data_IF_974422611348
#
_entry.id   IF_974422611348
#
_cell.length_a   1.000
_cell.length_b   1.000
_cell.length_c   1.000
_cell.angle_alpha   90.00
_cell.angle_beta   90.00
_cell.angle_gamma   90.00
#
_symmetry.space_group_name_H-M   'P 1'
#
loop_
_entity.id
_entity.type
_entity.pdbx_description
1 polymer ?
#
# COMPACT_ATOMS: atom_id res chain seq x y z
N UNK A 1 -9.75 8.14 -24.10
CA UNK A 1 -10.04 7.44 -22.60
C UNK A 1 -8.34 7.15 -22.70
N UNK A 2 -8.01 8.42 -21.83
CA UNK A 2 -6.55 8.64 -21.46
C UNK A 2 -5.54 7.31 -21.14
N UNK A 3 -4.92 7.15 -22.08
CA UNK A 3 -3.45 5.80 -21.72
C UNK A 3 -2.43 5.99 -20.63
N UNK A 4 -2.82 7.00 -19.69
CA UNK A 4 -2.09 7.28 -18.68
C UNK A 4 -3.03 6.80 -17.59
N UNK A 5 -3.98 6.87 -17.14
CA UNK A 5 -4.97 6.71 -16.65
C UNK A 5 -5.00 5.07 -16.30
N UNK A 6 -4.50 4.54 -17.83
CA UNK A 6 -4.23 2.69 -17.76
C UNK A 6 -3.17 2.42 -16.67
N UNK A 7 -1.91 2.90 -17.11
CA UNK A 7 -0.76 2.24 -16.42
C UNK A 7 -0.67 2.12 -15.03
N UNK A 8 -1.16 3.50 -14.79
CA UNK A 8 -1.72 3.10 -13.08
C UNK A 8 -2.57 2.72 -12.37
N UNK A 9 -3.50 2.06 -13.29
CA UNK A 9 -3.98 0.79 -12.69
C UNK A 9 -3.43 -0.26 -12.80
N UNK A 10 -2.56 -0.61 -13.68
CA UNK A 10 -2.47 -1.69 -13.76
C UNK A 10 -0.63 -2.29 -12.42
N UNK A 11 -0.43 -1.22 -12.19
CA UNK A 11 0.16 -1.38 -10.67
C UNK A 11 -0.58 -1.99 -9.38
N UNK A 12 -2.02 -1.74 -9.83
CA UNK A 12 -2.91 -1.80 -8.34
C UNK A 12 -2.72 -3.25 -8.17
N UNK A 13 -2.71 -3.99 -6.69
CA UNK A 13 -2.69 -5.46 -6.47
C UNK A 13 -3.66 -5.46 -5.33
N UNK A 14 -4.98 -6.51 -5.35
CA UNK A 14 -5.39 -6.49 -4.50
C UNK A 14 -4.62 -7.76 -3.43
N UNK A 15 -5.61 -7.05 -2.63
CA UNK A 15 -5.08 -8.24 -1.35
C UNK A 15 -6.08 -8.91 -0.29
N UNK A 16 -6.26 -10.37 -0.37
CA UNK A 16 -7.09 -10.79 0.36
C UNK A 16 -6.58 -11.32 2.08
N UNK A 17 -7.43 -11.16 2.89
CA UNK A 17 -6.94 -11.62 3.50
C UNK A 17 -8.00 -12.17 4.90
N UNK A 18 -8.09 -12.77 6.00
CA UNK A 18 -8.93 -12.99 6.97
C UNK A 18 -9.41 -14.34 6.50
N UNK A 19 -9.54 -15.00 7.79
CA UNK A 19 -10.53 -16.40 8.48
C UNK A 19 -11.82 -16.93 7.92
N UNK A 20 -12.02 -17.18 6.82
CA UNK A 20 -13.21 -18.05 6.39
C UNK A 20 -13.69 -17.23 5.29
N UNK A 21 -14.98 -17.35 5.15
CA UNK A 21 -15.70 -16.42 4.21
C UNK A 21 -16.09 -15.05 4.75
N UNK A 22 -16.65 -15.47 6.03
CA UNK A 22 -17.70 -14.38 7.11
C UNK A 22 -16.25 -13.18 7.21
N UNK A 23 -15.33 -13.46 7.09
CA UNK A 23 -13.94 -12.63 7.95
C UNK A 23 -13.25 -11.48 6.55
N UNK A 24 -13.32 -12.51 5.95
CA UNK A 24 -12.53 -11.93 4.31
C UNK A 24 -12.25 -10.68 4.40
N UNK A 25 -11.26 -9.93 4.11
CA UNK A 25 -11.43 -8.78 3.65
C UNK A 25 -10.66 -8.38 2.70
N UNK A 26 -10.72 -7.12 1.97
CA UNK A 26 -10.46 -6.66 1.03
C UNK A 26 -9.37 -5.46 0.90
N UNK A 27 -7.94 -5.27 0.42
CA UNK A 27 -7.48 -4.25 0.52
C UNK A 27 -6.95 -4.22 -0.81
N UNK A 28 -6.05 -2.96 -0.87
CA UNK A 28 -5.13 -2.82 -2.31
C UNK A 28 -3.63 -2.87 -1.63
N UNK A 29 -3.01 -2.90 -2.62
CA UNK A 29 -1.67 -2.50 -3.02
C UNK A 29 -1.29 -2.22 -4.22
N UNK A 30 0.19 -1.82 -4.10
CA UNK A 30 1.00 -1.01 -5.33
C UNK A 30 2.36 -2.09 -5.46
N UNK A 31 2.39 -2.58 -6.77
CA UNK A 31 3.63 -2.82 -7.27
C UNK A 31 4.76 -1.74 -7.52
N UNK A 32 5.78 -1.72 -6.69
CA UNK A 32 6.91 -0.78 -6.46
C UNK A 32 8.17 -0.96 -7.03
N UNK A 33 8.67 -0.50 -7.67
CA UNK A 33 10.02 -0.58 -7.98
C UNK A 33 11.19 0.28 -7.56
N UNK A 34 12.32 -0.36 -6.32
CA UNK A 34 13.27 0.27 -6.32
C UNK A 34 14.29 -0.34 -6.46
N UNK A 35 15.43 0.65 -7.36
CA UNK A 35 16.68 -0.03 -7.53
C UNK A 35 16.01 -1.44 -8.56
N UNK A 36 16.34 -2.36 -8.35
CA UNK A 36 16.59 -3.92 -8.72
C UNK A 36 15.41 -4.78 -8.23
N UNK A 37 14.52 -3.86 -7.28
CA UNK A 37 13.62 -4.84 -6.61
C UNK A 37 12.48 -4.77 -6.62
N UNK A 38 11.24 -5.32 -7.02
CA UNK A 38 9.90 -5.57 -6.96
C UNK A 38 9.33 -6.04 -6.05
N UNK A 39 8.43 -4.92 -5.50
CA UNK A 39 7.93 -5.29 -3.83
C UNK A 39 6.49 -4.50 -4.30
N UNK A 40 5.92 -5.70 -2.82
CA UNK A 40 4.36 -4.67 -2.77
C UNK A 40 4.07 -3.73 -1.95
N UNK A 41 3.96 -2.46 -2.05
CA UNK A 41 3.56 -1.43 -1.13
C UNK A 41 2.30 -1.46 -0.82
N UNK A 42 1.77 -1.84 0.45
CA UNK A 42 0.60 -1.71 1.37
C UNK A 42 0.31 -1.04 2.39
N UNK A 43 -0.97 -0.88 3.16
CA UNK A 43 -1.05 -0.47 4.52
C UNK A 43 -0.15 -1.78 5.34
N UNK A 44 0.12 -1.24 6.51
CA UNK A 44 0.77 -2.48 7.16
C UNK A 44 -0.70 -3.29 8.01
N UNK A 45 -1.67 -2.97 8.49
CA UNK A 45 -2.65 -3.36 8.80
C UNK A 45 -3.43 -4.23 8.01
N UNK A 46 -2.85 -4.14 6.55
CA UNK A 46 -3.28 -5.34 5.70
C UNK A 46 -2.91 -6.50 5.97
N UNK A 47 -1.54 -6.28 6.44
CA UNK A 47 -0.81 -7.72 6.85
C UNK A 47 -0.44 -8.21 7.77
N UNK A 48 -0.82 -7.48 9.35
CA UNK A 48 -0.64 -7.26 10.42
C UNK A 48 -1.99 -6.79 11.09
N UNK A 49 -2.32 -7.68 11.84
CA UNK A 49 -3.56 -6.74 13.16
C UNK A 49 -3.39 -6.66 14.56
N UNK A 50 -3.41 -5.82 14.39
CA UNK A 50 -3.21 -4.89 15.74
C UNK A 50 -3.97 -5.26 16.96
N UNK A 51 -5.13 -6.02 17.08
CA UNK A 51 -6.18 -6.39 17.72
C UNK A 51 -5.42 -7.68 18.65
N UNK A 52 -5.28 -8.57 17.45
CA UNK A 52 -4.60 -9.84 17.83
C UNK A 52 -2.97 -10.38 18.17
N UNK A 53 -2.78 -9.02 17.61
CA UNK A 53 -1.06 -8.83 17.27
C UNK A 53 -0.13 -9.88 16.91
N UNK A 54 -1.17 -10.46 15.58
CA UNK A 54 -0.46 -11.59 14.66
C UNK A 54 -0.74 -11.07 13.34
N UNK A 55 0.41 -11.54 12.43
CA UNK A 55 1.00 -11.24 10.95
C UNK A 55 -0.60 -12.00 10.54
N UNK A 56 -1.20 -12.09 9.23
CA UNK A 56 -1.88 -12.29 8.69
C UNK A 56 -1.66 -13.67 7.98
N UNK A 57 -1.84 -15.01 8.29
CA UNK A 57 -1.21 -16.36 7.46
C UNK A 57 -1.98 -16.84 6.14
N UNK A 58 -2.96 -16.13 5.88
CA UNK A 58 -4.15 -16.89 4.83
C UNK A 58 -3.99 -15.38 3.64
N UNK A 59 -2.56 -14.85 3.26
CA UNK A 59 -2.31 -13.59 2.42
C UNK A 59 -3.05 -14.56 1.42
N UNK A 60 -3.40 -14.00 0.07
CA UNK A 60 -3.90 -13.71 -1.60
C UNK A 60 -3.68 -12.93 -2.14
N UNK A 61 -2.39 -12.91 -2.87
CA UNK A 61 -2.43 -12.04 -3.97
C UNK A 61 -2.82 -11.83 -5.07
N UNK A 62 -3.45 -10.71 -5.68
CA UNK A 62 -4.18 -11.20 -6.85
C UNK A 62 -3.42 -9.33 -7.69
N UNK A 63 -3.35 -9.74 -8.96
CA UNK A 63 -2.76 -8.89 -9.85
C UNK A 63 -3.36 -8.81 -11.03
N UNK A 64 -4.25 -7.77 -11.52
CA UNK A 64 -5.16 -7.61 -12.79
C UNK A 64 -4.43 -6.82 -14.14
N UNK A 65 -4.07 -7.53 -14.96
CA UNK A 65 -3.52 -7.23 -16.34
C UNK A 65 -4.48 -7.91 -17.48
N UNK A 66 -4.64 -6.60 -18.33
CA UNK A 66 -5.58 -6.99 -19.61
C UNK A 66 -7.04 -7.62 -18.78
N UNK A 67 -7.36 -7.83 -18.08
CA UNK A 67 -8.41 -8.55 -17.66
C UNK A 67 -8.37 -9.91 -17.37
N UNK A 68 -7.09 -10.47 -16.91
CA UNK A 68 -6.60 -11.79 -16.63
C UNK A 68 -6.37 -11.74 -15.14
N UNK A 69 -6.85 -12.10 -14.15
CA UNK A 69 -6.14 -12.59 -13.02
C UNK A 69 -5.58 -13.37 -12.31
N UNK A 70 -4.50 -13.31 -11.90
CA UNK A 70 -3.56 -14.04 -11.80
C UNK A 70 -3.03 -13.78 -10.18
N UNK A 71 -3.09 -14.85 -9.68
CA UNK A 71 -2.90 -15.43 -8.19
C UNK A 71 -1.62 -15.33 -7.80
N UNK A 72 -1.09 -14.50 -6.66
CA UNK A 72 0.22 -14.83 -6.15
C UNK A 72 0.69 -15.01 -5.01
N UNK A 73 1.65 -14.96 -4.22
CA UNK A 73 2.45 -15.22 -2.83
C UNK A 73 3.45 -14.14 -2.70
N UNK A 74 3.29 -13.81 -1.30
CA UNK A 74 4.67 -13.32 -0.99
C UNK A 74 5.50 -14.13 -0.25
N UNK A 75 6.83 -13.73 -0.08
CA UNK A 75 8.08 -14.24 0.91
C UNK A 75 8.22 -13.88 2.26
N UNK A 76 8.22 -13.06 2.34
CA UNK A 76 8.45 -11.58 3.41
C UNK A 76 7.83 -10.23 3.31
N UNK A 77 7.48 -9.94 4.55
CA UNK A 77 6.68 -8.35 4.78
C UNK A 77 7.69 -8.06 5.68
N UNK A 78 7.61 -6.92 5.91
CA UNK A 78 8.52 -5.65 6.23
C UNK A 78 7.76 -4.77 7.08
N UNK A 79 7.70 -4.93 8.00
CA UNK A 79 6.90 -4.23 8.77
C UNK A 79 7.71 -2.95 10.07
N UNK A 80 7.84 -1.34 10.26
CA UNK A 80 8.44 -0.54 11.34
C UNK A 80 7.54 -1.42 12.96
N UNK A 81 8.73 -1.58 13.85
CA UNK A 81 8.02 -1.98 15.06
C UNK A 81 7.01 -1.29 15.62
N UNK A 82 7.14 0.03 15.96
CA UNK A 82 6.27 1.02 16.39
C UNK A 82 4.71 0.78 15.83
N UNK A 83 4.54 0.46 14.43
CA UNK A 83 3.03 0.04 14.02
C UNK A 83 2.74 -0.88 14.50
N UNK A 84 3.50 -2.42 15.28
CA UNK A 84 3.53 -3.58 16.00
C UNK A 84 3.20 -3.53 16.88
N UNK A 85 4.06 -3.30 17.58
CA UNK A 85 3.77 -3.27 19.11
C UNK A 85 2.85 -2.01 19.49
N UNK A 86 2.72 -0.38 19.11
CA UNK A 86 2.21 0.31 19.69
C UNK A 86 0.63 1.11 18.89
N UNK A 87 0.61 0.65 17.72
CA UNK A 87 -0.21 1.13 16.48
C UNK A 87 -0.09 2.52 16.08
N UNK A 88 1.17 2.42 16.12
CA UNK A 88 1.59 4.33 15.43
C UNK A 88 1.16 4.37 14.10
N UNK A 89 0.01 5.31 14.02
CA UNK A 89 -0.48 5.66 12.79
C UNK A 89 0.76 6.35 11.72
N UNK A 90 1.62 6.86 12.16
CA UNK A 90 2.84 7.01 11.26
C UNK A 90 3.56 6.18 10.61
N UNK A 91 3.23 4.69 10.95
CA UNK A 91 4.03 3.36 10.61
C UNK A 91 3.29 2.59 10.19
N UNK A 92 1.67 2.86 9.58
CA UNK A 92 1.25 1.78 8.97
C UNK A 92 1.55 2.35 7.43
N UNK A 93 2.48 1.41 7.10
CA UNK A 93 2.96 0.92 5.76
C UNK A 93 3.68 -0.13 6.10
N UNK A 94 3.41 -0.80 4.79
CA UNK A 94 4.68 -2.53 4.85
C UNK A 94 5.29 -2.76 3.47
N UNK A 95 6.17 -3.05 3.47
CA UNK A 95 6.62 -3.77 1.99
C UNK A 95 6.76 -5.29 2.45
N UNK A 96 6.32 -5.83 0.90
CA UNK A 96 6.58 -7.20 0.79
C UNK A 96 7.11 -7.78 -0.23
N UNK A 97 8.27 -8.42 -0.25
CA UNK A 97 8.60 -9.19 -1.30
C UNK A 97 7.62 -10.89 -2.35
N UNK A 98 7.45 -10.39 -3.32
CA UNK A 98 7.37 -11.53 -3.88
C UNK A 98 7.71 -12.86 -3.88
N UNK A 99 6.77 -14.28 -3.75
CA UNK A 99 7.81 -15.28 -4.29
C UNK A 99 8.22 -14.94 -5.48
N UNK A 100 9.31 -15.31 -5.93
CA UNK A 100 9.93 -15.01 -6.99
C UNK A 100 9.92 -16.78 -7.75
N UNK A 101 9.31 -17.80 -7.15
CA UNK A 101 9.05 -18.99 -8.12
C UNK A 101 7.70 -19.07 -8.91
N UNK A 102 7.09 -18.07 -8.10
CA UNK A 102 5.41 -17.80 -8.81
C UNK A 102 5.60 -16.17 -9.65
N UNK A 103 6.18 -15.31 -8.99
CA UNK A 103 6.14 -13.81 -9.70
C UNK A 103 7.52 -13.54 -10.68
N UNK A 104 6.31 -13.07 -11.82
CA UNK A 104 7.32 -12.72 -13.15
C UNK A 104 7.54 -11.56 -12.90
N UNK A 105 8.74 -11.51 -12.25
CA UNK A 105 9.44 -9.76 -12.23
C UNK A 105 9.87 -8.84 -13.87
N UNK A 106 9.84 -10.04 -14.82
CA UNK A 106 10.08 -9.26 -16.01
C UNK A 106 8.65 -8.57 -16.56
N UNK A 107 7.79 -9.44 -16.55
CA UNK A 107 6.18 -8.87 -16.94
C UNK A 107 5.66 -8.12 -16.37
N UNK A 108 6.12 -7.43 -14.97
CA UNK A 108 5.19 -6.26 -13.80
C UNK A 108 6.06 -5.13 -13.59
N UNK A 109 7.61 -5.16 -14.12
CA UNK A 109 8.51 -4.15 -14.32
C UNK A 109 8.45 -3.09 -14.89
N UNK A 110 7.25 -3.10 -15.82
CA UNK A 110 6.76 -1.98 -16.74
C UNK A 110 5.52 -1.37 -16.14
N UNK A 111 4.94 -1.96 -15.38
CA UNK A 111 3.88 -1.25 -14.43
C UNK A 111 4.26 -0.64 -13.01
N UNK A 112 5.38 -1.46 -12.06
CA UNK A 112 5.63 -0.83 -11.50
C UNK A 112 5.57 0.41 -11.01
N UNK A 113 5.76 1.32 -10.22
CA UNK A 113 5.65 3.11 -9.90
C UNK A 113 7.05 3.17 -8.60
N UNK A 114 7.70 4.26 -9.69
CA UNK A 114 8.36 4.59 -8.22
C UNK A 114 8.30 5.12 -6.60
N UNK A 115 8.49 4.60 -5.66
CA UNK A 115 8.75 5.06 -4.67
C UNK A 115 9.26 6.72 -4.44
N UNK A 116 8.85 7.42 -3.95
CA UNK A 116 9.47 8.81 -3.60
C UNK A 116 9.05 9.16 -1.56
N UNK A 117 10.43 8.95 -1.08
CA UNK A 117 10.10 9.74 0.71
C UNK A 117 10.75 10.76 0.70
N UNK A 118 10.43 11.88 1.83
CA UNK A 118 11.14 12.87 1.93
C UNK A 118 10.62 13.98 1.29
N UNK A 119 9.29 13.76 0.56
CA UNK A 119 8.55 14.59 -0.01
C UNK A 119 8.09 15.59 1.28
N UNK A 120 7.65 17.40 -0.08
CA UNK A 120 6.96 18.25 0.93
C UNK A 120 6.12 17.74 1.20
N UNK A 121 5.56 18.37 2.43
CA UNK A 121 3.54 18.41 3.02
C UNK A 121 3.10 18.58 2.00
N UNK A 122 1.36 18.46 2.17
CA UNK A 122 0.60 19.04 1.42
C UNK A 122 0.53 19.42 -0.25
N UNK A 123 1.10 17.94 -0.39
CA UNK A 123 1.20 17.79 -1.69
C UNK A 123 -0.48 17.48 -3.08
N UNK A 124 -0.48 17.55 -4.29
CA UNK A 124 -1.76 17.27 -4.70
C UNK A 124 -1.33 15.33 -5.21
N UNK A 125 -2.14 14.56 -4.57
CA UNK A 125 -2.14 13.25 -4.92
C UNK A 125 -3.30 12.95 -5.75
N UNK A 126 -3.28 12.00 -6.39
CA UNK A 126 -4.43 10.67 -7.04
C UNK A 126 -3.86 9.46 -6.52
N UNK A 127 -4.74 9.22 -5.11
CA UNK A 127 -5.24 8.64 -4.44
C UNK A 127 -6.20 7.00 -5.33
N UNK A 128 -5.34 6.01 -5.78
CA UNK A 128 -5.99 4.79 -6.08
C UNK A 128 -6.56 3.23 -5.21
N UNK A 129 -7.60 2.94 -5.17
CA UNK A 129 -7.88 1.58 -4.80
C UNK A 129 -8.89 0.64 -5.78
N UNK A 130 -9.07 -0.55 -4.75
CA UNK A 130 -9.35 -1.65 -5.88
C UNK A 130 -11.14 -2.02 -4.97
N UNK A 131 -12.16 -1.19 -4.96
CA UNK A 131 -13.40 -1.07 -4.58
C UNK A 131 -14.36 -2.48 -5.07
N UNK A 132 -14.51 -3.53 -4.29
CA UNK A 132 -15.79 -4.09 -4.44
C UNK A 132 -17.12 -3.92 -4.71
N UNK A 133 -17.34 -4.39 -5.88
CA UNK A 133 -18.94 -3.70 -6.57
C UNK A 133 -19.97 -4.12 -5.81
N UNK A 134 -20.69 -3.87 -5.41
CA UNK A 134 -21.97 -4.63 -4.89
C UNK A 134 -22.59 -5.31 -6.09
N UNK A 135 -22.89 -6.25 -5.82
CA UNK A 135 -23.49 -7.37 -7.19
C UNK A 135 -22.69 -7.53 -8.73
N UNK A 136 -21.03 -7.49 -8.34
CA UNK A 136 -19.98 -8.21 -9.45
C UNK A 136 -18.95 -8.86 -8.73
N UNK A 137 -18.74 -9.89 -9.18
CA UNK A 137 -17.28 -10.45 -9.13
C UNK A 137 -15.98 -9.60 -8.92
N UNK A 138 -16.25 -8.92 -10.22
CA UNK A 138 -15.52 -8.19 -10.50
C UNK A 138 -15.26 -6.59 -9.83
N UNK A 139 -13.69 -6.38 -9.39
CA UNK A 139 -13.43 -5.02 -8.94
C UNK A 139 -13.02 -4.33 -9.71
N UNK A 140 -13.11 -2.58 -9.56
CA UNK A 140 -13.12 -1.41 -10.18
C UNK A 140 -11.56 -0.93 -9.86
N UNK A 141 -10.80 -0.03 -10.15
CA UNK A 141 -10.39 0.99 -9.81
C UNK A 141 -11.25 2.22 -9.62
N UNK A 142 -10.68 2.44 -8.42
CA UNK A 142 -11.20 3.73 -7.54
C UNK A 142 -10.37 4.68 -7.40
N UNK A 143 -10.52 5.89 -8.34
CA UNK A 143 -9.93 6.64 -8.24
C UNK A 143 -10.63 8.02 -7.69
N UNK A 144 -9.63 8.64 -6.60
CA UNK A 144 -9.84 10.25 -5.49
C UNK A 144 -8.44 10.80 -5.53
N UNK A 145 -9.11 12.06 -6.24
CA UNK A 145 -7.90 13.51 -6.28
C UNK A 145 -7.74 14.57 -5.41
N UNK A 146 -6.83 15.05 -5.12
CA UNK A 146 -6.89 16.19 -3.75
C UNK A 146 -5.88 16.50 -3.58
N UNK A 147 -5.61 17.97 -2.73
CA UNK A 147 -4.80 18.39 -2.11
C UNK A 147 -4.43 18.04 -0.27
N UNK A 148 -3.63 17.09 -0.10
CA UNK A 148 -3.34 16.51 1.22
C UNK A 148 -3.57 18.03 2.30
N UNK A 149 -4.35 17.46 3.46
CA UNK A 149 -4.53 18.19 4.36
C UNK A 149 -3.55 17.66 5.37
N UNK A 150 -2.87 18.71 6.42
CA UNK A 150 -2.36 18.06 7.85
C UNK A 150 -3.69 17.22 8.86
N UNK A 151 -3.31 16.66 10.09
CA UNK A 151 -4.22 16.27 10.77
C UNK A 151 -4.10 17.44 11.38
N UNK A 152 -4.60 18.36 12.64
CA UNK A 152 -4.67 18.98 13.72
C UNK A 152 -3.74 18.22 14.82
N UNK A 153 -4.40 17.06 15.21
CA UNK A 153 -3.20 16.43 16.57
C UNK A 153 -2.09 15.90 15.95
N UNK A 154 -1.87 15.66 14.69
CA UNK A 154 -1.24 14.73 13.72
C UNK A 154 -0.30 15.36 12.78
N UNK A 155 0.33 16.42 12.73
CA UNK A 155 0.78 17.50 12.21
C UNK A 155 2.31 16.40 11.87
N UNK A 156 2.39 16.35 10.66
CA UNK A 156 3.94 16.26 9.90
C UNK A 156 3.57 14.59 10.06
N UNK A 157 3.08 13.85 11.02
CA UNK A 157 2.83 12.72 10.86
C UNK A 157 2.07 11.67 9.88
N UNK A 158 0.57 12.51 9.80
CA UNK A 158 -0.26 11.93 8.48
C UNK A 158 -1.46 12.92 7.55
N UNK A 159 -1.48 12.52 6.83
CA UNK A 159 -1.96 13.51 5.62
C UNK A 159 -3.07 12.91 5.54
N UNK A 160 -4.16 14.03 5.15
CA UNK A 160 -5.76 13.33 4.73
C UNK A 160 -5.94 14.01 3.44
N UNK A 161 -6.41 13.50 2.26
CA UNK A 161 -8.10 13.66 1.34
C UNK A 161 -9.24 13.79 1.50
N UNK A 162 -9.83 14.64 1.10
CA UNK A 162 -11.86 13.88 1.39
C UNK A 162 -11.55 12.96 0.27
N UNK A 163 -12.20 12.11 1.04
CA UNK A 163 -12.97 10.98 0.48
C UNK A 163 -14.01 10.04 0.49
N UNK A 164 -15.14 10.07 -0.08
CA UNK A 164 -16.46 9.50 0.61
C UNK A 164 -16.63 8.21 0.47
N UNK A 165 -15.71 7.21 -0.59
CA UNK A 165 -15.45 6.15 -0.82
C UNK A 165 -14.28 5.62 -0.58
N UNK A 166 -14.23 4.26 0.73
CA UNK A 166 -13.32 4.27 1.52
C UNK A 166 -13.08 2.29 1.65
N UNK A 167 -14.22 2.03 0.86
CA UNK A 167 -14.12 0.28 1.25
C UNK A 167 -13.16 -0.23 0.13
N UNK A 168 -11.89 -1.34 0.55
CA UNK A 168 -10.71 -1.63 -0.32
C UNK A 168 -10.06 -0.72 -0.74
N UNK A 169 -10.12 0.80 -0.28
CA UNK A 169 -8.87 1.94 -0.30
C UNK A 169 -8.08 1.31 -0.01
N UNK A 170 -8.08 0.95 1.49
CA UNK A 170 -6.74 0.33 2.28
C UNK A 170 -5.13 0.04 1.86
N UNK A 171 -4.29 0.37 2.02
CA UNK A 171 -2.75 -0.11 1.14
C UNK A 171 -2.90 0.57 0.14
N UNK A 172 -3.62 1.27 -1.35
CA UNK A 172 -4.34 1.49 -2.05
C UNK A 172 -3.22 2.96 -2.29
N UNK A 173 -2.03 3.14 -3.72
CA UNK A 173 -1.11 4.06 -3.28
C UNK A 173 -1.22 5.15 -3.73
N UNK A 174 -0.91 6.21 -2.76
CA UNK A 174 -1.12 8.03 -2.92
C UNK A 174 0.29 8.27 -3.56
N UNK A 175 -0.29 8.83 -5.12
CA UNK A 175 0.26 9.05 -6.31
C UNK A 175 0.52 10.12 -6.23
N UNK A 176 1.41 11.10 -6.71
CA UNK A 176 2.25 12.46 -7.01
C UNK A 176 2.75 12.77 -8.47
N UNK A 177 3.02 14.31 -8.42
CA UNK A 177 4.24 14.39 -9.74
C UNK A 177 5.43 15.00 -8.66
N UNK A 178 6.42 14.53 -9.22
CA UNK A 178 7.73 14.73 -8.82
C UNK A 178 8.84 14.87 -10.18
N UNK A 179 9.77 15.82 -10.21
CA UNK A 179 10.18 15.47 -11.08
C UNK A 179 9.87 15.34 -12.95
N UNK A 180 8.92 16.03 -12.82
CA UNK A 180 8.13 15.09 -14.23
C UNK A 180 7.85 13.76 -14.63
N UNK A 181 7.71 13.04 -13.44
CA UNK A 181 7.23 11.95 -13.38
C UNK A 181 5.88 11.51 -12.51
N UNK A 182 4.98 10.48 -12.53
CA UNK A 182 4.01 10.42 -11.13
C UNK A 182 5.22 9.17 -10.55
N UNK A 183 5.08 9.37 -9.31
CA UNK A 183 5.61 8.47 -7.69
C UNK A 183 4.33 8.50 -7.20
N UNK A 184 4.98 7.09 -6.04
CA UNK A 184 4.24 7.03 -5.05
C UNK A 184 4.96 7.41 -3.78
N UNK A 185 3.98 8.46 -3.29
CA UNK A 185 4.37 9.03 -2.00
C UNK A 185 3.54 8.60 -0.75
N UNK A 186 2.80 7.46 -0.55
CA UNK A 186 2.42 6.97 0.91
C UNK A 186 1.16 5.67 0.09
N UNK A 187 0.61 5.20 1.17
CA UNK A 187 -0.71 4.50 1.31
C UNK A 187 -1.79 5.08 1.70
N UNK A 188 -2.93 4.43 1.47
CA UNK A 188 -3.83 4.81 2.13
C UNK A 188 -3.97 4.08 3.22
N UNK A 189 -4.70 4.57 4.49
CA UNK A 189 -4.55 3.93 5.91
C UNK A 189 -5.72 4.04 6.42
N UNK A 190 -6.07 4.76 7.11
CA UNK A 190 -7.40 4.80 8.03
C UNK A 190 -8.17 5.64 7.69
N UNK A 191 -9.25 6.01 8.67
CA UNK A 191 -10.36 7.27 8.47
C UNK A 191 -11.13 7.26 10.42
N UNK A 192 -10.81 8.52 10.46
CA UNK A 192 -11.49 8.34 11.84
C UNK A 192 -12.78 8.20 12.29
N UNK A 193 -13.36 7.50 13.42
CA UNK A 193 -14.91 7.38 13.34
C UNK A 193 -15.83 8.68 13.43
N UNK A 194 -15.25 10.08 13.77
CA UNK A 194 -15.58 11.05 13.69
C UNK A 194 -15.46 12.19 12.74
N UNK A 195 -14.39 11.64 11.61
CA UNK A 195 -13.99 12.67 10.55
C UNK A 195 -13.88 11.24 9.60
N UNK A 196 -15.24 10.71 9.35
CA UNK A 196 -15.45 9.31 8.15
C UNK A 196 -15.53 10.05 6.58
N UNK A 197 -15.01 11.36 6.21
CA UNK A 197 -14.93 12.31 5.10
C UNK A 197 -13.62 12.22 4.70
N UNK A 198 -12.76 11.85 5.16
CA UNK A 198 -11.41 11.96 5.39
C UNK A 198 -9.98 10.68 5.15
N UNK A 199 -9.57 10.74 4.01
CA UNK A 199 -9.05 9.32 4.17
C UNK A 199 -7.93 9.34 4.60
N UNK A 200 -6.84 9.13 5.32
CA UNK A 200 -5.86 9.34 5.97
C UNK A 200 -4.34 8.82 5.59
N UNK A 201 -3.38 8.84 5.68
CA UNK A 201 -2.44 7.95 5.45
C UNK A 201 -1.35 8.66 5.95
N UNK A 202 -0.06 7.33 5.96
CA UNK A 202 1.29 7.84 6.56
C UNK A 202 2.24 8.75 6.09
N UNK A 203 2.89 9.64 6.48
CA UNK A 203 3.88 10.64 6.24
C UNK A 203 4.88 9.86 5.95
N UNK A 204 5.63 9.75 4.39
CA UNK A 204 6.40 8.69 3.96
C UNK A 204 7.48 9.13 3.56
N UNK A 205 8.41 9.66 5.26
CA UNK A 205 9.98 9.88 5.84
C UNK A 205 10.87 8.78 6.28
N UNK A 206 12.13 9.26 6.32
CA UNK A 206 13.16 8.42 6.66
C UNK A 206 12.82 6.48 7.10
N UNK A 207 11.76 7.19 8.26
CA UNK A 207 11.67 5.79 9.38
C UNK A 207 10.51 4.88 7.80
N UNK A 208 10.20 5.05 7.25
CA UNK A 208 9.61 4.79 6.33
C UNK A 208 10.60 3.81 4.68
N UNK A 209 11.10 4.84 4.62
CA UNK A 209 12.14 4.95 4.00
C UNK A 209 13.43 3.63 3.84
N UNK A 210 13.27 4.17 5.65
CA UNK A 210 14.78 2.47 5.65
C UNK A 210 14.10 1.68 5.71
N UNK A 211 12.29 1.07 6.45
CA UNK A 211 11.67 -0.30 6.22
C UNK A 211 12.03 -0.75 5.10
N UNK A 212 11.81 0.47 3.90
CA UNK A 212 11.75 -0.12 1.93
C UNK A 212 13.96 -0.42 2.00
N UNK A 213 14.64 0.17 2.34
CA UNK A 213 16.11 -0.19 2.50
C UNK A 213 16.28 -1.59 2.88
N UNK A 214 15.69 -2.05 3.85
CA UNK A 214 15.61 -3.49 4.64
C UNK A 214 15.28 -3.97 3.45
N UNK A 215 13.86 -3.73 3.24
CA UNK A 215 13.30 -5.15 2.31
C UNK A 215 14.18 -5.14 1.00
N UNK A 216 14.59 -4.11 0.57
CA UNK A 216 15.47 -4.12 -0.88
C UNK A 216 16.87 -5.06 -0.30
N UNK A 217 16.91 -5.20 0.44
CA UNK A 217 18.91 -5.53 1.23
C UNK A 217 19.67 -4.45 1.21
N UNK A 218 19.32 -2.94 1.08
CA UNK A 218 20.37 -2.08 1.04
C UNK A 218 21.17 -2.05 2.82
N UNK A 219 19.90 -2.12 3.65
CA UNK A 219 21.00 -2.19 4.84
C UNK A 219 20.41 -4.16 5.63
N UNK A 220 21.03 -4.40 6.23
CA UNK A 220 21.40 -5.93 6.21
C UNK A 220 20.51 -6.35 7.97
N UNK A 221 20.35 -5.11 8.92
CA UNK A 221 18.88 -5.42 10.33
C UNK A 221 19.22 -3.67 10.61
N UNK A 222 17.71 -3.78 11.02
CA UNK A 222 17.33 -2.51 11.77
C UNK A 222 16.56 -2.90 13.28
N UNK A 223 17.01 -2.80 14.45
CA UNK A 223 16.17 -2.94 15.53
C UNK A 223 14.51 -2.60 15.12
N UNK A 224 14.50 -1.42 14.58
CA UNK A 224 13.17 -1.03 14.68
C UNK A 224 12.35 -1.65 12.76
N UNK A 225 12.94 -3.18 12.65
CA UNK A 225 11.92 -3.37 11.60
C UNK A 225 11.87 -4.74 12.20
N UNK A 226 10.83 -5.48 12.05
CA UNK A 226 10.04 -6.75 11.93
C UNK A 226 10.15 -7.38 10.66
N UNK A 227 10.74 -8.41 10.59
CA UNK A 227 10.48 -9.15 8.88
C UNK A 227 9.82 -10.41 9.48
N UNK A 228 8.38 -10.81 8.71
CA UNK A 228 7.84 -11.71 8.58
C UNK A 228 7.63 -12.90 7.30
N UNK A 229 8.43 -14.06 7.59
CA UNK A 229 8.92 -14.85 6.39
C UNK A 229 7.50 -15.59 6.41
N UNK A 230 7.20 -15.66 5.06
CA UNK A 230 6.10 -16.66 4.45
C UNK A 230 6.38 -18.25 4.23
N UNK A 231 5.80 -19.16 4.18
CA UNK A 231 6.44 -20.28 3.92
C UNK A 231 5.19 -20.79 2.48
#
# INVERSE_FOLDING_TARGET
MDTENTIYDMCLVQIEFGNGIVNRQKATGSIIKFGNNLLLATAAHCIFDTYTKSFTTNLNIYIYIEKLKKRYTISKAYIHKKWIEQGDLQYDTAFALFNTDTFDLNCYNQYAIEPKFNLSQDLYYSIKGLTPRYLKILTKSTTVSGKATQHKEYPNIIQGIKCNNKNGMSGGPWLTMYEGQVVQNSVSSFSFKNNNEILWSPYWGKEIESVLHVACGIHIDSENIIVKKYI
#
